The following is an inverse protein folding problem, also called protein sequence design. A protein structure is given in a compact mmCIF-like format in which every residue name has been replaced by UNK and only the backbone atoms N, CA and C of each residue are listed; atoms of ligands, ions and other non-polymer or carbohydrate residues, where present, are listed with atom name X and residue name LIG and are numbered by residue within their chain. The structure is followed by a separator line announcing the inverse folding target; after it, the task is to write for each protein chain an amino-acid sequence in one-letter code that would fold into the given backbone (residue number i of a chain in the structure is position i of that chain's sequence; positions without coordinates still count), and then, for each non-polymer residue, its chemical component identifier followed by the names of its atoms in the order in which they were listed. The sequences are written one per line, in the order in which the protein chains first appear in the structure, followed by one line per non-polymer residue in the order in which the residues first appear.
data_IF_312091117726
#
_entry.id   IF_312091117726
#
_cell.length_a   1.000
_cell.length_b   1.000
_cell.length_c   1.000
_cell.angle_alpha   90.00
_cell.angle_beta   90.00
_cell.angle_gamma   90.00
#
_symmetry.space_group_name_H-M   'P 1'
#
loop_
_entity.id
_entity.type
_entity.pdbx_description
1 polymer ?
#
# COMPACT_ATOMS: atom_id res chain seq x y z
N UNK A 1 9.29 -6.09 13.27
CA UNK A 1 8.09 -5.85 14.00
C UNK A 1 7.27 -7.18 12.88
N UNK A 2 6.63 -8.13 14.13
CA UNK A 2 6.08 -9.02 14.09
C UNK A 2 4.95 -9.36 13.01
N UNK A 3 4.90 -8.65 12.12
CA UNK A 3 3.03 -8.64 11.80
C UNK A 3 3.39 -9.18 10.03
N UNK A 4 4.22 -9.23 9.60
CA UNK A 4 4.56 -10.19 8.30
C UNK A 4 6.01 -10.88 8.52
N UNK A 5 5.36 -12.29 8.86
CA UNK A 5 6.83 -13.41 8.64
C UNK A 5 6.80 -13.64 7.14
N UNK A 6 6.56 -12.84 6.31
CA UNK A 6 6.57 -13.18 5.08
C UNK A 6 5.61 -11.83 4.28
N UNK A 7 6.12 -10.68 4.10
CA UNK A 7 5.54 -9.85 3.48
C UNK A 7 5.64 -9.79 1.77
N UNK A 8 6.52 -10.55 1.55
CA UNK A 8 6.47 -10.38 -0.28
C UNK A 8 4.78 -11.24 -0.23
N UNK A 9 4.90 -12.78 0.38
CA UNK A 9 3.50 -13.30 -0.15
C UNK A 9 2.42 -12.94 -0.24
N UNK A 10 2.32 -11.61 1.01
CA UNK A 10 0.69 -10.95 1.43
C UNK A 10 0.94 -10.09 0.04
N UNK A 11 1.87 -9.50 -0.49
CA UNK A 11 2.00 -8.43 -1.49
C UNK A 11 1.23 -8.89 -2.41
N UNK A 12 2.20 -10.85 -3.24
CA UNK A 12 1.61 -11.21 -4.15
C UNK A 12 0.49 -11.55 -3.98
N UNK A 13 0.13 -12.25 -2.67
CA UNK A 13 -1.50 -12.67 -2.60
C UNK A 13 -2.48 -11.30 -3.37
N UNK A 14 -2.31 -10.23 -2.61
CA UNK A 14 -2.98 -8.96 -2.93
C UNK A 14 -3.30 -8.22 -4.27
N UNK A 15 -2.21 -8.08 -4.78
CA UNK A 15 -1.75 -7.65 -5.84
C UNK A 15 -1.65 -8.68 -7.02
N UNK A 16 -1.64 -9.83 -7.04
CA UNK A 16 -1.39 -11.31 -8.01
C UNK A 16 -0.05 -10.72 -9.10
N UNK A 17 0.76 -10.08 -8.57
CA UNK A 17 1.76 -9.68 -9.48
C UNK A 17 3.32 -10.24 -8.25
N UNK A 18 4.14 -10.61 -8.86
CA UNK A 18 5.59 -11.14 -8.18
C UNK A 18 6.68 -9.61 -7.76
N UNK A 19 5.72 -8.96 -7.28
CA UNK A 19 6.32 -7.45 -6.29
C UNK A 19 6.73 -7.91 -5.26
N UNK A 20 7.78 -6.79 -4.64
CA UNK A 20 8.19 -7.01 -2.99
C UNK A 20 7.67 -5.70 -2.89
N UNK A 21 8.22 -5.62 -0.99
CA UNK A 21 8.04 -4.48 -0.61
C UNK A 21 8.80 -3.15 -0.84
N UNK A 22 10.17 -3.73 -1.43
CA UNK A 22 11.77 -2.52 -1.77
C UNK A 22 10.96 -2.64 -3.42
N UNK A 23 10.30 -3.56 -4.18
CA UNK A 23 10.40 -3.57 -5.56
C UNK A 23 8.59 -3.62 -5.68
N UNK A 24 7.87 -2.82 -5.71
CA UNK A 24 6.47 -2.75 -6.07
C UNK A 24 6.35 -2.08 -6.99
N UNK A 25 5.16 -2.79 -7.82
CA UNK A 25 4.46 -2.38 -9.44
C UNK A 25 5.49 -2.31 -10.62
N UNK A 26 5.12 -1.74 -12.05
CA UNK A 26 4.02 -0.94 -12.21
C UNK A 26 2.54 -1.02 -11.35
N UNK A 27 2.02 -0.55 -10.41
CA UNK A 27 0.58 -0.30 -11.07
C UNK A 27 -0.19 0.98 -11.18
N UNK A 28 -1.24 0.50 -12.54
CA UNK A 28 -2.21 1.55 -12.79
C UNK A 28 -3.44 1.72 -11.91
N UNK A 29 -3.22 3.08 -10.80
CA UNK A 29 -4.49 3.24 -10.42
C UNK A 29 -5.73 3.53 -10.97
N UNK A 30 -6.76 3.06 -11.05
CA UNK A 30 -8.11 3.87 -11.51
C UNK A 30 -8.60 5.00 -10.85
N UNK A 31 -9.33 5.06 -12.05
CA UNK A 31 -10.60 6.72 -11.07
C UNK A 31 -10.94 6.56 -9.86
N UNK A 32 -11.03 7.44 -9.13
CA UNK A 32 -11.55 7.24 -7.19
C UNK A 32 -10.70 6.12 -6.79
N UNK A 33 -9.17 5.36 -6.92
CA UNK A 33 -8.82 5.24 -6.21
C UNK A 33 -7.42 6.04 -5.54
N UNK A 34 -7.24 5.35 -4.46
CA UNK A 34 -5.59 6.06 -4.04
C UNK A 34 -5.21 4.52 -3.78
N UNK A 35 -3.49 5.20 -4.19
CA UNK A 35 -2.88 4.42 -3.29
C UNK A 35 -1.83 4.98 -2.37
N UNK A 36 -1.81 4.42 -0.70
CA UNK A 36 -1.23 4.90 0.38
C UNK A 36 -0.05 4.55 0.41
N UNK A 37 0.96 5.17 0.89
CA UNK A 37 2.68 4.55 1.46
C UNK A 37 3.11 5.35 2.81
N UNK A 38 3.01 4.69 3.78
CA UNK A 38 3.66 5.88 4.86
C UNK A 38 5.46 6.12 4.74
N UNK A 39 5.52 6.80 5.14
CA UNK A 39 7.11 7.36 5.53
C UNK A 39 7.97 6.42 5.79
N UNK A 40 7.72 5.40 6.37
CA UNK A 40 8.75 4.69 7.35
C UNK A 40 8.34 3.60 7.14
N UNK A 41 8.97 3.42 5.49
CA UNK A 41 9.00 2.02 4.51
C UNK A 41 8.42 0.28 4.93
N UNK A 42 9.70 0.34 6.14
CA UNK A 42 9.97 -0.72 7.08
C UNK A 42 8.91 -1.59 8.06
N UNK A 43 8.27 -0.58 8.82
CA UNK A 43 7.09 -0.64 9.46
C UNK A 43 5.82 0.06 8.83
N UNK A 44 5.67 0.06 8.02
CA UNK A 44 4.35 0.74 7.57
C UNK A 44 3.36 -0.33 7.46
N UNK A 45 2.25 0.02 7.40
CA UNK A 45 0.73 -1.07 6.73
C UNK A 45 0.24 -0.27 6.25
N UNK A 46 0.25 0.12 4.48
CA UNK A 46 -0.35 0.52 3.79
C UNK A 46 -0.61 -0.06 2.36
N UNK A 47 -0.69 0.61 1.31
CA UNK A 47 -1.68 -0.31 0.12
C UNK A 47 -0.75 -1.30 -0.37
N UNK A 48 0.24 -1.63 -0.16
CA UNK A 48 1.17 -2.83 -0.62
C UNK A 48 0.74 -3.66 0.61
N UNK A 49 -0.03 -3.26 1.58
CA UNK A 49 -0.37 -4.90 2.09
C UNK A 49 -1.66 -4.72 2.21
N UNK A 50 -2.89 -3.42 1.85
CA UNK A 50 -4.21 -3.21 2.13
C UNK A 50 -4.78 -3.36 1.06
N UNK A 51 -4.28 -2.80 -0.46
CA UNK A 51 -4.83 -3.09 -1.80
C UNK A 51 -4.72 -1.31 -1.46
N UNK A 52 -5.90 -0.89 -2.47
CA UNK A 52 -6.01 0.48 -2.83
C UNK A 52 -7.13 0.93 -2.27
N UNK A 53 -7.57 1.92 -1.50
CA UNK A 53 -8.13 3.25 -1.34
C UNK A 53 -9.14 3.72 -1.85
N UNK A 54 -10.87 3.13 -1.47
CA UNK A 54 -11.34 4.26 -2.31
C UNK A 54 -11.43 5.82 -2.41
N UNK A 55 -11.56 6.67 -3.24
CA UNK A 55 -12.01 8.02 -2.47
C UNK A 55 -12.66 8.30 -1.67
N UNK A 56 -14.09 7.89 -1.37
CA UNK A 56 -14.78 8.34 -0.47
C UNK A 56 -14.07 7.83 1.20
N UNK A 57 -13.48 6.75 0.87
CA UNK A 57 -13.46 6.81 2.33
C UNK A 57 -12.13 7.47 3.35
N UNK A 58 -11.77 8.75 2.53
CA UNK A 58 -10.97 10.11 2.23
C UNK A 58 -11.42 10.82 3.35
N UNK A 59 -11.11 11.22 4.26
CA UNK A 59 -12.04 12.16 5.39
C UNK A 59 -11.09 13.20 5.06
N UNK A 60 -9.71 13.71 5.24
CA UNK A 60 -9.34 14.77 5.18
C UNK A 60 -7.81 15.04 4.96
N UNK A 61 -7.19 15.81 4.70
CA UNK A 61 -5.62 15.71 4.00
C UNK A 61 -5.44 16.82 5.18
N UNK A 62 -4.17 16.01 5.42
CA UNK A 62 -3.03 17.05 5.87
C UNK A 62 -2.12 18.01 6.48
N UNK A 63 -2.37 19.10 5.84
CA UNK A 63 -1.66 20.08 6.18
C UNK A 63 -0.56 20.80 6.77
N UNK A 64 0.71 20.26 6.61
CA UNK A 64 1.60 20.95 7.89
C UNK A 64 2.44 21.99 7.35
N UNK A 65 2.74 22.98 7.90
CA UNK A 65 3.49 24.09 7.13
C UNK A 65 4.61 24.16 8.39
#
# INVERSE_FOLDING_TARGET
MPIFDEPEKIIREIHNHPWSQDQFGPLIIPENKFFALGDNRDVSYDSRYLGLIDKSDITAVLFVE
#
